data_IF_632128968418
#
_entry.id   IF_632128968418
#
_cell.length_a   1.000
_cell.length_b   1.000
_cell.length_c   1.000
_cell.angle_alpha   90.00
_cell.angle_beta   90.00
_cell.angle_gamma   90.00
#
_symmetry.space_group_name_H-M   'P 1'
#
loop_
_entity.id
_entity.type
_entity.pdbx_description
1 polymer ?
#
# COMPACT_ATOMS: atom_id res chain seq x y z
N UNK A 1 1.55 11.44 20.59
CA UNK A 1 0.05 11.58 20.69
C UNK A 1 -0.91 11.38 21.63
N UNK A 2 -2.00 12.26 22.06
CA UNK A 2 -2.98 11.97 22.93
C UNK A 2 -3.90 10.76 22.59
N UNK A 3 -4.26 10.84 21.80
CA UNK A 3 -5.10 9.29 21.53
C UNK A 3 -4.50 8.43 20.19
N UNK A 4 -5.06 7.31 19.44
CA UNK A 4 -4.84 6.20 18.73
C UNK A 4 -5.70 7.30 17.55
N UNK A 5 -4.90 7.13 16.07
CA UNK A 5 -5.53 8.12 15.11
C UNK A 5 -6.59 7.16 14.56
N UNK A 6 -7.81 8.04 14.45
CA UNK A 6 -9.07 7.64 14.02
C UNK A 6 -9.27 7.06 12.96
N UNK A 7 -8.04 7.22 12.00
CA UNK A 7 -8.18 6.85 10.35
C UNK A 7 -7.39 5.49 10.66
N UNK A 8 -6.19 5.44 10.85
CA UNK A 8 -4.93 3.91 10.70
C UNK A 8 -4.93 3.42 12.32
N UNK A 9 -5.45 3.99 13.32
CA UNK A 9 -5.35 3.09 14.85
C UNK A 9 -3.77 3.43 15.37
N UNK A 10 -2.97 4.38 14.51
CA UNK A 10 -1.37 4.39 14.65
C UNK A 10 -1.50 5.11 15.93
N UNK A 11 -0.11 4.86 16.96
CA UNK A 11 -0.30 6.15 18.00
C UNK A 11 0.99 6.74 18.63
N UNK A 12 1.76 7.07 17.59
CA UNK A 12 2.64 7.47 17.65
C UNK A 12 2.27 8.66 16.62
N UNK A 13 2.79 10.26 17.27
CA UNK A 13 2.31 11.23 16.58
C UNK A 13 3.77 12.40 16.41
N UNK A 14 3.23 13.14 15.58
CA UNK A 14 4.36 14.61 15.74
C UNK A 14 3.80 15.83 15.82
N UNK A 15 3.99 16.70 16.57
CA UNK A 15 3.89 18.21 16.61
C UNK A 15 4.19 18.53 15.10
N UNK A 16 3.07 19.54 14.69
CA UNK A 16 3.34 20.15 13.32
C UNK A 16 4.11 21.60 13.72
N UNK A 17 5.11 22.28 13.30
CA UNK A 17 5.80 23.30 14.02
C UNK A 17 5.14 24.07 13.73
N UNK A 18 4.79 24.64 12.50
CA UNK A 18 3.84 25.97 11.93
C UNK A 18 2.73 26.02 12.59
N UNK A 19 1.41 24.89 12.61
CA UNK A 19 0.59 25.12 13.10
C UNK A 19 0.24 24.50 14.58
N UNK A 20 0.74 23.60 15.30
CA UNK A 20 0.86 23.25 16.41
C UNK A 20 0.10 21.78 16.59
N UNK A 21 -0.07 21.74 15.38
CA UNK A 21 -1.40 20.57 15.32
C UNK A 21 -0.85 18.94 15.31
N UNK A 22 -1.04 18.33 15.74
CA UNK A 22 -0.61 16.95 15.98
C UNK A 22 -1.00 16.13 14.73
N UNK A 23 0.03 15.65 14.26
CA UNK A 23 0.21 14.58 12.85
C UNK A 23 0.36 13.28 13.45
N UNK A 24 -0.74 11.98 12.48
CA UNK A 24 -0.03 10.66 12.98
C UNK A 24 0.92 10.27 12.18
N UNK A 25 2.14 9.68 12.55
CA UNK A 25 3.36 9.79 11.74
C UNK A 25 3.37 8.66 10.93
N UNK A 26 1.85 7.72 11.30
CA UNK A 26 1.76 6.38 10.28
C UNK A 26 0.97 6.80 9.03
N UNK A 27 -0.20 7.59 9.27
CA UNK A 27 -0.83 7.99 8.01
C UNK A 27 -0.99 9.73 7.75
N UNK A 28 -0.30 10.50 8.41
CA UNK A 28 -0.25 12.43 8.01
C UNK A 28 -1.59 12.68 8.97
N UNK A 29 -2.38 11.74 9.12
CA UNK A 29 -3.63 13.15 9.85
C UNK A 29 -3.33 13.67 11.04
N UNK A 30 -4.36 14.81 10.53
CA UNK A 30 -4.37 15.91 11.87
C UNK A 30 -5.22 15.48 12.53
N UNK A 31 -4.54 15.09 14.10
CA UNK A 31 -5.70 14.88 14.85
C UNK A 31 -6.65 16.33 15.38
N UNK A 32 -7.89 16.03 15.65
CA UNK A 32 -8.97 17.28 15.32
C UNK A 32 -9.41 17.64 13.79
N UNK A 33 -9.54 17.04 12.80
CA UNK A 33 -10.12 17.15 11.86
C UNK A 33 -11.30 16.08 11.99
N UNK A 34 -11.93 16.60 11.95
CA UNK A 34 -13.38 16.06 11.84
C UNK A 34 -13.20 15.32 10.45
N UNK A 35 -13.12 13.83 10.75
CA UNK A 35 -14.19 12.54 9.32
C UNK A 35 -15.64 12.73 9.41
N UNK A 36 -16.27 12.81 8.31
CA UNK A 36 -17.29 12.98 7.99
C UNK A 36 -17.24 11.54 8.14
N UNK A 37 -18.06 11.10 9.09
CA UNK A 37 -18.54 9.54 9.67
C UNK A 37 -19.68 8.78 8.45
N UNK A 38 -20.17 9.61 7.48
CA UNK A 38 -20.94 9.06 6.75
C UNK A 38 -20.57 9.15 5.51
N UNK A 39 -19.35 9.23 5.02
CA UNK A 39 -18.53 9.03 3.70
C UNK A 39 -17.86 7.72 3.95
N UNK A 40 -18.19 7.19 2.37
CA UNK A 40 -17.53 5.64 2.53
C UNK A 40 -16.01 5.63 2.46
N UNK A 41 -15.34 4.40 3.09
CA UNK A 41 -13.70 4.18 3.40
C UNK A 41 -13.20 4.49 1.78
N UNK A 42 -12.52 5.17 2.24
CA UNK A 42 -11.53 5.45 0.45
C UNK A 42 -11.26 4.33 -0.30
N UNK A 43 -11.57 3.81 -1.19
CA UNK A 43 -10.13 2.71 -1.59
C UNK A 43 -8.76 2.90 -2.14
N UNK A 44 -8.52 2.42 -1.72
CA UNK A 44 -6.69 2.60 -2.61
C UNK A 44 -6.19 1.44 -3.38
N UNK A 45 -6.68 1.24 -4.54
CA UNK A 45 -6.42 -0.37 -5.38
C UNK A 45 -5.25 -0.16 -5.50
N UNK A 46 -3.92 -1.19 -5.17
CA UNK A 46 -2.77 -1.55 -4.86
C UNK A 46 -2.28 -2.50 -6.66
N UNK A 47 -1.24 -2.71 -6.51
CA UNK A 47 -0.78 -3.97 -7.27
C UNK A 47 0.06 -4.71 -6.38
N UNK A 48 0.63 -5.95 -5.78
CA UNK A 48 1.06 -6.28 -4.78
C UNK A 48 1.80 -7.48 -5.61
N UNK A 49 2.98 -7.44 -4.90
CA UNK A 49 4.20 -9.11 -5.16
C UNK A 49 4.20 -9.57 -3.78
N UNK A 50 3.88 -10.72 -4.35
CA UNK A 50 3.92 -11.98 -2.68
C UNK A 50 5.06 -13.14 -3.83
N UNK A 51 5.64 -12.70 -2.57
CA UNK A 51 7.30 -14.35 -2.60
C UNK A 51 6.35 -15.77 -2.39
N UNK A 52 6.32 -16.32 -3.03
CA UNK A 52 6.26 -17.90 -2.96
C UNK A 52 7.70 -18.48 -3.64
N UNK A 53 8.91 -19.17 -3.01
CA UNK A 53 9.39 -20.31 -2.92
C UNK A 53 10.51 -18.92 -4.33
N UNK A 54 10.66 -19.46 -5.29
CA UNK A 54 11.17 -18.86 -6.36
C UNK A 54 10.19 -18.24 -7.36
N UNK A 55 9.01 -17.92 -6.81
CA UNK A 55 8.20 -17.25 -7.73
C UNK A 55 7.78 -15.54 -7.31
N UNK A 56 7.18 -15.10 -7.97
CA UNK A 56 6.72 -13.96 -7.52
C UNK A 56 5.07 -13.83 -8.28
N UNK A 57 3.83 -14.20 -7.70
CA UNK A 57 2.33 -13.25 -7.66
C UNK A 57 2.63 -12.15 -8.15
N UNK A 58 1.98 -11.07 -8.77
CA UNK A 58 1.32 -9.98 -9.26
C UNK A 58 0.26 -10.11 -9.44
N UNK A 59 -0.58 -9.05 -8.74
CA UNK A 59 -2.05 -8.75 -8.55
C UNK A 59 -2.36 -7.97 -8.38
N UNK A 60 -3.80 -7.50 -8.65
CA UNK A 60 -4.09 -6.19 -7.84
C UNK A 60 -5.29 -6.91 -6.83
N UNK A 61 -5.72 -5.69 -5.86
CA UNK A 61 -6.67 -5.49 -5.04
C UNK A 61 -6.89 -4.13 -4.50
N UNK A 62 -7.96 -4.06 -3.87
CA UNK A 62 -8.85 -2.63 -3.57
C UNK A 62 -8.89 -2.95 -1.75
N UNK A 63 -8.80 -4.02 -1.80
CA UNK A 63 -8.50 -4.49 -0.21
C UNK A 63 -7.40 -5.54 0.23
N UNK A 64 -6.45 -4.94 -0.08
CA UNK A 64 -5.16 -5.57 0.62
C UNK A 64 -5.09 -6.65 1.25
N UNK A 65 -5.30 -5.80 2.13
CA UNK A 65 -5.17 -6.85 3.92
C UNK A 65 -5.97 -7.65 3.93
N UNK A 66 -6.89 -7.68 3.50
CA UNK A 66 -8.25 -9.57 3.32
C UNK A 66 -7.68 -10.23 2.08
N UNK A 67 -7.00 -9.79 1.10
CA UNK A 67 -7.18 -10.34 0.09
C UNK A 67 -6.16 -11.47 0.51
N UNK A 68 -4.59 -10.45 1.24
CA UNK A 68 -3.15 -11.07 1.26
C UNK A 68 -3.34 -12.11 2.51
N UNK A 69 -4.10 -11.83 3.00
CA UNK A 69 -4.46 -13.00 4.21
C UNK A 69 -4.87 -14.08 3.94
N UNK A 70 -6.08 -14.05 2.94
CA UNK A 70 -6.36 -15.58 2.57
C UNK A 70 -5.38 -16.32 1.39
N UNK A 71 -4.11 -15.20 0.80
CA UNK A 71 -3.22 -15.96 0.13
C UNK A 71 -2.16 -16.59 0.97
N UNK A 72 -1.82 -17.82 0.27
CA UNK A 72 -0.37 -18.24 1.13
C UNK A 72 0.50 -18.11 0.27
N UNK A 73 1.40 -17.33 1.12
CA UNK A 73 2.89 -16.98 0.59
C UNK A 73 3.78 -16.81 1.70
N UNK A 74 5.13 -16.85 1.20
CA UNK A 74 6.35 -16.32 2.20
C UNK A 74 6.49 -14.79 2.45
N UNK A 75 6.64 -13.85 1.51
CA UNK A 75 6.92 -12.76 1.84
C UNK A 75 5.78 -11.68 0.73
N UNK A 76 5.36 -10.57 1.66
CA UNK A 76 5.05 -9.65 0.96
C UNK A 76 6.17 -8.65 0.40
N UNK A 77 6.51 -8.74 -1.06
CA UNK A 77 7.69 -7.56 -1.36
C UNK A 77 7.42 -6.63 -1.57
N UNK A 78 6.23 -6.11 -2.17
CA UNK A 78 5.92 -4.73 -1.95
C UNK A 78 4.60 -4.38 -2.67
N UNK A 79 4.06 -3.22 -2.30
CA UNK A 79 2.79 -2.59 -2.96
C UNK A 79 3.27 -1.39 -4.14
N UNK A 80 2.46 -1.23 -4.93
CA UNK A 80 2.28 -0.16 -6.00
C UNK A 80 0.96 0.25 -6.28
N UNK A 81 1.02 1.66 -5.79
CA UNK A 81 -0.43 2.28 -6.23
C UNK A 81 -0.60 2.49 -7.41
N UNK A 82 -2.01 1.63 -7.60
CA UNK A 82 -2.30 1.59 -8.82
C UNK A 82 -3.93 0.24 -9.16
N UNK A 83 -4.35 0.23 -9.82
CA UNK A 83 -5.40 -0.78 -9.89
C UNK A 83 -5.46 -1.84 -11.50
N UNK A 84 -6.17 -2.15 -11.77
CA UNK A 84 -6.54 -3.77 -12.43
C UNK A 84 -5.19 -2.87 -13.95
N UNK A 85 -5.63 -1.34 -14.54
CA UNK A 85 -4.72 -1.40 -15.49
C UNK A 85 -2.73 -1.30 -15.37
N UNK A 86 -2.99 -1.20 -13.75
CA UNK A 86 -0.97 -0.87 -14.10
C UNK A 86 -0.72 -2.45 -13.75
N UNK A 87 -1.87 -3.44 -13.13
CA UNK A 87 -1.22 -5.20 -13.04
C UNK A 87 -1.21 -5.42 -14.64
N UNK A 88 -2.29 -5.16 -15.29
CA UNK A 88 -1.90 -5.82 -17.06
C UNK A 88 -0.97 -5.11 -17.28
N UNK A 89 -0.46 -3.92 -17.24
CA UNK A 89 1.06 -3.62 -17.72
C UNK A 89 1.69 -4.18 -17.30
N UNK A 90 2.44 -4.30 -15.91
CA UNK A 90 3.17 -5.28 -15.13
C UNK A 90 3.60 -6.82 -16.03
N UNK A 91 1.78 -7.10 -15.61
CA UNK A 91 1.88 -8.89 -16.78
C UNK A 91 2.40 -8.93 -17.81
N UNK A 92 2.41 -7.83 -19.24
CA UNK A 92 2.67 -7.30 -20.09
C UNK A 92 4.39 -7.23 -20.02
N UNK A 93 4.50 -6.28 -19.30
CA UNK A 93 6.23 -6.00 -18.83
C UNK A 93 7.40 -7.35 -18.68
N UNK A 94 6.62 -8.25 -17.69
CA UNK A 94 7.57 -9.26 -17.35
C UNK A 94 6.85 -10.87 -18.17
N UNK A 95 6.28 -10.64 -18.97
CA UNK A 95 6.15 -11.61 -20.05
C UNK A 95 6.93 -12.66 -20.35
N UNK A 96 7.78 -12.19 -20.53
CA UNK A 96 9.34 -13.36 -20.28
C UNK A 96 9.58 -14.50 -19.43
N UNK A 97 9.43 -13.73 -18.02
CA UNK A 97 8.95 -14.16 -16.58
C UNK A 97 8.04 -15.00 -16.56
N UNK A 98 6.93 -14.95 -17.09
CA UNK A 98 5.64 -15.48 -16.81
C UNK A 98 5.45 -17.07 -16.99
N UNK A 99 5.09 -17.97 -15.67
CA UNK A 99 5.41 -19.51 -15.72
C UNK A 99 3.56 -19.86 -15.72
N UNK A 100 2.74 -18.60 -15.83
CA UNK A 100 1.24 -19.25 -15.84
C UNK A 100 0.76 -18.14 -15.27
N UNK A 101 -0.64 -17.72 -15.52
CA UNK A 101 -1.54 -17.11 -14.64
C UNK A 101 -0.92 -16.19 -13.62
N UNK A 102 -0.70 -15.27 -12.92
CA UNK A 102 -0.73 -14.89 -12.36
C UNK A 102 1.06 -14.52 -11.65
N UNK A 103 1.29 -16.00 -12.12
CA UNK A 103 2.98 -16.22 -11.78
C UNK A 103 4.06 -15.66 -12.64
N UNK A 104 5.69 -15.59 -11.70
CA UNK A 104 6.37 -14.77 -12.54
C UNK A 104 7.94 -15.72 -11.92
N UNK A 105 8.35 -16.10 -12.89
CA UNK A 105 10.13 -16.42 -12.32
C UNK A 105 10.65 -15.49 -11.51
N UNK A 106 10.85 -15.53 -10.02
CA UNK A 106 11.50 -14.58 -9.49
C UNK A 106 12.91 -14.27 -9.77
N UNK A 107 13.11 -13.36 -10.91
CA UNK A 107 14.56 -13.16 -11.32
C UNK A 107 14.63 -11.55 -12.20
N UNK A 108 15.42 -11.31 -12.29
CA UNK A 108 16.09 -9.97 -13.69
C UNK A 108 14.81 -10.25 -14.99
N UNK A 109 14.30 -8.79 -15.29
CA UNK A 109 14.23 -7.49 -14.62
C UNK A 109 13.04 -7.04 -13.34
N UNK A 110 12.41 -8.46 -12.73
CA UNK A 110 11.53 -8.25 -12.21
C UNK A 110 11.81 -7.79 -10.82
N UNK A 111 13.08 -8.56 -10.04
CA UNK A 111 13.79 -8.59 -8.97
C UNK A 111 14.24 -6.69 -8.70
N UNK A 112 14.70 -6.43 -9.83
CA UNK A 112 15.41 -4.94 -10.00
C UNK A 112 13.68 -3.55 -9.86
N UNK A 113 12.90 -4.39 -10.18
CA UNK A 113 11.44 -3.28 -9.88
C UNK A 113 11.16 -3.28 -8.87
N UNK A 114 10.88 -4.53 -8.07
CA UNK A 114 10.57 -4.78 -6.85
C UNK A 114 11.50 -3.74 -5.88
N UNK A 115 12.80 -4.23 -6.31
CA UNK A 115 14.14 -3.44 -4.81
C UNK A 115 13.86 -1.88 -5.44
N UNK A 116 13.32 -1.27 -6.29
CA UNK A 116 12.71 0.25 -6.87
C UNK A 116 11.95 0.44 -5.77
N UNK A 117 10.93 -0.51 -5.76
CA UNK A 117 9.56 -0.15 -4.69
C UNK A 117 9.99 0.13 -3.45
N UNK A 118 11.07 -0.88 -2.61
CA UNK A 118 11.51 -1.38 -1.56
C UNK A 118 11.98 0.04 -0.96
N UNK A 119 12.70 0.33 -2.12
CA UNK A 119 13.95 1.55 -1.39
C UNK A 119 12.90 2.77 -1.16
N UNK A 120 12.13 3.07 -2.59
CA UNK A 120 10.85 4.27 -1.93
C UNK A 120 10.07 3.88 -0.76
N UNK A 121 9.63 2.62 -0.20
CA UNK A 121 8.72 2.89 1.12
C UNK A 121 9.27 1.80 1.59
N UNK A 122 10.37 1.53 2.44
CA UNK A 122 11.01 0.75 3.84
C UNK A 122 9.81 -0.31 4.61
N UNK A 123 8.52 -0.16 4.51
CA UNK A 123 7.58 -1.10 4.34
C UNK A 123 6.29 -0.93 3.67
N UNK A 124 5.57 -1.93 3.03
CA UNK A 124 4.49 -1.55 2.23
C UNK A 124 3.33 -1.24 2.68
N UNK A 125 3.17 -1.63 3.66
CA UNK A 125 1.93 -1.21 4.63
C UNK A 125 2.14 0.16 5.94
N UNK A 126 3.39 0.65 5.65
CA UNK A 126 3.44 2.10 5.89
C UNK A 126 3.38 2.83 4.51
N UNK A 127 3.66 2.74 3.45
CA UNK A 127 3.26 3.08 2.50
C UNK A 127 2.11 3.46 1.91
N UNK A 128 0.89 2.40 2.15
CA UNK A 128 -0.35 1.81 2.06
C UNK A 128 -1.65 2.65 2.93
N UNK A 129 -0.73 2.90 4.53
CA UNK A 129 -1.33 3.91 5.18
C UNK A 129 -1.70 5.35 4.84
N UNK A 130 -0.35 5.63 4.53
CA UNK A 130 0.28 7.40 3.97
C UNK A 130 -0.79 7.43 2.67
N UNK A 131 -0.89 6.33 1.84
CA UNK A 131 -1.83 6.47 0.68
C UNK A 131 -3.46 6.51 0.88
N UNK A 132 -3.84 5.86 2.53
CA UNK A 132 -4.83 5.78 2.64
C UNK A 132 -5.79 7.34 3.44
N UNK A 133 -4.23 7.91 4.18
CA UNK A 133 -4.71 8.71 5.27
C UNK A 133 -4.68 9.77 4.16
N UNK A 134 -3.44 10.42 2.63
CA UNK A 134 -4.14 11.08 2.32
C UNK A 134 -5.03 11.18 1.03
N UNK A 135 -5.72 10.04 0.86
CA UNK A 135 -7.50 9.57 0.25
C UNK A 135 -8.55 10.10 1.14
N UNK A 136 -8.33 10.08 2.38
CA UNK A 136 -8.91 10.50 3.56
C UNK A 136 -9.32 12.08 4.03
N UNK A 137 -7.98 12.56 3.33
CA UNK A 137 -7.83 14.18 3.71
C UNK A 137 -8.23 14.65 2.31
N UNK A 138 -8.09 14.17 1.47
CA UNK A 138 -9.04 14.74 -0.25
C UNK A 138 -10.29 14.44 0.01
N UNK A 139 -11.18 13.68 0.67
CA UNK A 139 -12.68 13.07 0.58
C UNK A 139 -13.27 14.04 1.79
N UNK A 140 -12.18 14.49 2.46
CA UNK A 140 -13.03 15.67 3.94
C UNK A 140 -12.54 17.15 3.06
N UNK A 141 -12.45 17.39 2.01
CA UNK A 141 -11.92 19.13 1.73
C UNK A 141 -12.96 19.12 0.75
#
# INVERSE_FOLDING_TARGET
MPSPCRVCGGRAGGVDADTGHWLCRRCGWRLGDAFDADLPRPVVPVVYYLRFGARVKIGTSERPRQRLAAIRHDELLALERGGRPLEQQRHREYAALREGGEWFTFADPLTVHIETLRAAASDPWLAYDRWLGDAYRRASS
#
